data_IF_833653189774
#
_entry.id   IF_833653189774
#
_cell.length_a   1.000
_cell.length_b   1.000
_cell.length_c   1.000
_cell.angle_alpha   90.00
_cell.angle_beta   90.00
_cell.angle_gamma   90.00
#
_symmetry.space_group_name_H-M   'P 1'
#
loop_
_entity.id
_entity.type
_entity.pdbx_description
1 polymer ?
2 non-polymer ?
3 non-polymer ?
4 water ?
#
# COMPACT_ATOMS: atom_id res chain seq x y z
N UNK A 1 15.69 -17.20 14.81
CA UNK A 1 17.00 -16.89 14.28
C UNK A 1 17.06 -16.78 12.77
N UNK A 2 18.28 -16.75 12.24
CA UNK A 2 18.51 -16.67 10.80
C UNK A 2 18.67 -18.09 10.24
N UNK A 3 19.49 -18.25 9.20
CA UNK A 3 19.62 -19.55 8.55
C UNK A 3 20.24 -20.63 9.45
N UNK A 4 20.81 -20.23 10.58
CA UNK A 4 21.43 -21.18 11.48
C UNK A 4 20.46 -21.89 12.40
N UNK A 5 19.21 -21.43 12.45
CA UNK A 5 18.21 -21.96 13.38
C UNK A 5 17.09 -22.66 12.61
N UNK A 6 16.18 -23.31 13.34
CA UNK A 6 15.12 -24.05 12.65
C UNK A 6 14.12 -23.07 12.06
N UNK A 7 13.78 -23.27 10.79
CA UNK A 7 13.00 -22.29 10.05
C UNK A 7 11.51 -22.56 10.14
N UNK A 8 10.71 -21.52 10.01
CA UNK A 8 9.26 -21.64 10.11
C UNK A 8 8.62 -22.18 8.83
N UNK A 9 9.15 -21.85 7.65
CA UNK A 9 8.59 -22.40 6.41
C UNK A 9 9.14 -23.79 6.15
N UNK A 10 8.28 -24.72 5.77
CA UNK A 10 8.75 -26.06 5.44
C UNK A 10 9.41 -26.11 4.07
N UNK A 11 9.11 -25.15 3.22
CA UNK A 11 9.79 -25.00 1.94
C UNK A 11 9.60 -23.58 1.45
N UNK A 12 10.54 -23.09 0.65
CA UNK A 12 10.54 -21.70 0.22
C UNK A 12 9.75 -21.53 -1.07
N UNK A 13 8.44 -21.69 -0.96
CA UNK A 13 7.54 -21.65 -2.09
C UNK A 13 6.23 -21.06 -1.62
N UNK A 14 5.37 -20.71 -2.57
CA UNK A 14 4.05 -20.22 -2.23
C UNK A 14 3.29 -21.29 -1.44
N UNK A 15 3.50 -22.56 -1.83
CA UNK A 15 2.90 -23.67 -1.12
C UNK A 15 3.36 -23.76 0.34
N UNK A 16 4.63 -23.51 0.60
CA UNK A 16 5.14 -23.49 1.95
C UNK A 16 4.53 -22.34 2.76
N UNK A 17 4.39 -21.18 2.13
CA UNK A 17 3.78 -20.03 2.80
C UNK A 17 2.32 -20.33 3.17
N UNK A 18 1.58 -20.97 2.26
CA UNK A 18 0.19 -21.29 2.54
C UNK A 18 0.05 -22.24 3.71
N UNK A 19 0.87 -23.30 3.72
CA UNK A 19 0.84 -24.24 4.85
C UNK A 19 1.15 -23.51 6.15
N UNK A 20 2.11 -22.60 6.11
CA UNK A 20 2.45 -21.83 7.30
C UNK A 20 1.28 -20.97 7.76
N UNK A 21 0.63 -20.30 6.81
CA UNK A 21 -0.50 -19.44 7.11
C UNK A 21 -1.62 -20.19 7.82
N UNK A 22 -1.84 -21.44 7.43
CA UNK A 22 -2.93 -22.22 7.99
C UNK A 22 -2.52 -23.04 9.20
N UNK A 23 -1.29 -22.83 9.67
CA UNK A 23 -0.81 -23.46 10.89
C UNK A 23 -1.05 -22.52 12.07
N UNK A 24 -0.95 -23.04 13.28
CA UNK A 24 -1.19 -22.22 14.45
C UNK A 24 -0.05 -21.22 14.68
N UNK A 25 1.06 -21.39 13.98
CA UNK A 25 2.21 -20.49 14.13
C UNK A 25 2.00 -19.12 13.49
N UNK A 26 1.06 -19.03 12.55
CA UNK A 26 0.83 -17.79 11.83
C UNK A 26 -0.50 -17.18 12.18
N UNK A 27 -0.47 -16.10 12.94
CA UNK A 27 -1.67 -15.44 13.43
C UNK A 27 -1.80 -14.01 12.95
N UNK A 28 -0.67 -13.37 12.69
CA UNK A 28 -0.65 -11.94 12.39
C UNK A 28 0.18 -11.63 11.17
N UNK A 29 -0.47 -11.10 10.14
CA UNK A 29 0.15 -10.78 8.87
C UNK A 29 0.19 -9.27 8.67
N UNK A 30 1.36 -8.75 8.31
CA UNK A 30 1.49 -7.36 7.85
C UNK A 30 1.67 -7.36 6.35
N UNK A 31 0.87 -6.55 5.67
CA UNK A 31 1.03 -6.32 4.24
C UNK A 31 1.76 -5.00 4.00
N UNK A 32 2.72 -5.04 3.08
CA UNK A 32 3.41 -3.84 2.62
C UNK A 32 3.11 -3.74 1.15
N UNK A 33 2.41 -2.69 0.73
CA UNK A 33 1.96 -2.59 -0.66
C UNK A 33 2.32 -1.28 -1.33
N UNK A 34 2.51 -1.35 -2.64
CA UNK A 34 2.83 -0.20 -3.46
C UNK A 34 2.02 -0.12 -4.73
N UNK A 35 2.51 0.69 -5.67
CA UNK A 35 1.76 1.04 -6.87
C UNK A 35 1.37 -0.16 -7.71
N UNK A 36 2.18 -1.22 -7.63
CA UNK A 36 1.93 -2.44 -8.36
C UNK A 36 0.63 -3.13 -8.04
N UNK A 37 0.00 -2.83 -6.91
CA UNK A 37 -1.29 -3.44 -6.60
C UNK A 37 -2.48 -2.68 -7.18
N UNK A 38 -2.23 -1.52 -7.79
CA UNK A 38 -3.32 -0.70 -8.32
C UNK A 38 -3.26 -0.48 -9.83
N UNK A 39 -2.18 -0.90 -10.46
CA UNK A 39 -2.06 -0.74 -11.91
C UNK A 39 -3.17 -1.51 -12.66
N UNK A 40 -3.58 -2.66 -12.14
CA UNK A 40 -4.63 -3.43 -12.80
C UNK A 40 -6.01 -2.80 -12.57
N UNK A 41 -6.08 -1.80 -11.70
CA UNK A 41 -7.30 -1.01 -11.49
C UNK A 41 -7.31 0.23 -12.38
N UNK A 42 -6.31 0.32 -13.26
CA UNK A 42 -6.22 1.45 -14.18
C UNK A 42 -5.64 2.69 -13.53
N UNK A 43 -4.94 2.53 -12.41
CA UNK A 43 -4.24 3.62 -11.77
C UNK A 43 -2.73 3.49 -12.03
N UNK A 44 -2.19 4.28 -12.97
CA UNK A 44 -0.78 4.10 -13.29
C UNK A 44 0.13 4.50 -12.14
N UNK A 45 1.31 3.88 -12.09
CA UNK A 45 2.35 4.22 -11.14
C UNK A 45 3.10 5.42 -11.68
N UNK A 46 2.99 6.56 -11.02
CA UNK A 46 3.61 7.78 -11.52
C UNK A 46 5.14 7.73 -11.41
N UNK A 47 5.67 6.64 -10.85
CA UNK A 47 7.11 6.40 -10.84
C UNK A 47 7.55 5.52 -12.02
N UNK A 48 6.60 4.81 -12.64
CA UNK A 48 6.91 4.02 -13.82
C UNK A 48 7.14 4.94 -15.02
N UNK A 49 8.29 4.78 -15.71
CA UNK A 49 8.56 5.67 -16.84
C UNK A 49 7.50 5.59 -17.94
N UNK A 50 6.91 4.42 -18.12
CA UNK A 50 5.91 4.21 -19.16
C UNK A 50 4.68 5.08 -18.94
N UNK A 51 4.54 5.58 -17.71
CA UNK A 51 3.48 6.53 -17.38
C UNK A 51 4.03 7.95 -17.42
N UNK A 63 9.29 25.64 -13.40
CA UNK A 63 10.73 25.72 -13.09
C UNK A 63 11.42 24.40 -13.33
N UNK A 64 10.96 23.34 -12.67
CA UNK A 64 11.45 21.99 -12.92
C UNK A 64 10.35 21.00 -12.55
N UNK A 65 10.42 19.79 -13.11
CA UNK A 65 9.33 18.81 -12.91
C UNK A 65 9.08 18.47 -11.44
N UNK A 66 10.13 18.39 -10.63
CA UNK A 66 9.98 17.95 -9.25
C UNK A 66 9.30 18.98 -8.36
N UNK A 67 9.18 20.20 -8.85
CA UNK A 67 8.56 21.28 -8.09
C UNK A 67 7.13 20.95 -7.71
N UNK A 68 6.43 20.24 -8.59
CA UNK A 68 5.00 20.02 -8.45
C UNK A 68 4.63 19.14 -7.25
N UNK A 69 5.62 18.48 -6.65
CA UNK A 69 5.40 17.64 -5.47
C UNK A 69 6.13 18.15 -4.23
N UNK A 70 6.71 19.34 -4.32
CA UNK A 70 7.43 19.95 -3.20
C UNK A 70 6.47 20.84 -2.42
N UNK A 71 6.49 20.72 -1.10
CA UNK A 71 5.54 21.44 -0.25
C UNK A 71 5.71 22.96 -0.33
N UNK A 72 6.96 23.41 -0.41
CA UNK A 72 7.25 24.85 -0.49
C UNK A 72 6.66 25.45 -1.75
N UNK A 73 6.92 24.81 -2.90
CA UNK A 73 6.41 25.30 -4.17
C UNK A 73 4.88 25.25 -4.19
N UNK A 74 4.31 24.18 -3.66
CA UNK A 74 2.86 24.03 -3.63
C UNK A 74 2.19 25.19 -2.90
N UNK A 75 2.73 25.57 -1.75
CA UNK A 75 2.09 26.59 -0.93
C UNK A 75 2.14 27.97 -1.58
N UNK A 76 3.14 28.18 -2.44
CA UNK A 76 3.25 29.44 -3.17
C UNK A 76 2.47 29.40 -4.48
N UNK A 77 2.58 28.27 -5.19
CA UNK A 77 1.92 28.10 -6.48
C UNK A 77 1.26 26.73 -6.54
N UNK A 78 0.03 26.64 -6.02
CA UNK A 78 -0.69 25.35 -5.96
C UNK A 78 -1.37 24.96 -7.26
N UNK A 79 -1.48 25.89 -8.22
CA UNK A 79 -2.29 25.64 -9.41
C UNK A 79 -1.77 24.49 -10.28
N UNK A 80 -0.44 24.37 -10.44
CA UNK A 80 0.06 23.24 -11.23
C UNK A 80 -0.34 21.90 -10.64
N UNK A 81 -0.10 21.73 -9.34
CA UNK A 81 -0.48 20.48 -8.67
C UNK A 81 -1.93 20.13 -8.92
N UNK A 82 -2.83 21.10 -8.76
CA UNK A 82 -4.25 20.83 -8.88
C UNK A 82 -4.70 20.61 -10.33
N UNK A 83 -3.94 21.16 -11.28
CA UNK A 83 -4.20 20.89 -12.68
C UNK A 83 -3.78 19.45 -12.99
N UNK A 84 -2.62 19.05 -12.48
CA UNK A 84 -2.14 17.68 -12.63
C UNK A 84 -3.07 16.69 -11.95
N UNK A 85 -3.65 17.12 -10.82
CA UNK A 85 -4.59 16.28 -10.08
C UNK A 85 -5.84 16.00 -10.91
N UNK A 86 -6.32 17.01 -11.64
CA UNK A 86 -7.52 16.83 -12.46
C UNK A 86 -7.22 15.86 -13.60
N UNK A 87 -6.05 16.02 -14.20
CA UNK A 87 -5.68 15.21 -15.36
C UNK A 87 -5.46 13.75 -14.97
N UNK A 88 -4.90 13.52 -13.79
CA UNK A 88 -4.59 12.17 -13.35
C UNK A 88 -5.72 11.52 -12.55
N UNK A 89 -6.82 12.24 -12.34
CA UNK A 89 -7.90 11.73 -11.52
C UNK A 89 -8.51 10.48 -12.15
N UNK A 90 -8.46 9.34 -11.43
CA UNK A 90 -9.00 8.10 -12.02
C UNK A 90 -10.44 8.23 -12.46
N UNK A 91 -10.81 7.50 -13.52
CA UNK A 91 -12.17 7.52 -14.03
C UNK A 91 -13.12 6.66 -13.21
N UNK A 92 -12.57 5.74 -12.43
CA UNK A 92 -13.35 4.88 -11.57
C UNK A 92 -12.43 4.35 -10.48
N UNK A 93 -13.01 4.01 -9.33
CA UNK A 93 -12.24 3.45 -8.23
C UNK A 93 -12.74 2.05 -7.91
N UNK A 94 -12.13 1.07 -8.58
CA UNK A 94 -12.52 -0.32 -8.46
C UNK A 94 -11.29 -1.10 -7.99
N UNK A 95 -11.26 -1.46 -6.69
CA UNK A 95 -10.07 -2.15 -6.17
C UNK A 95 -9.85 -3.48 -6.85
N UNK A 96 -8.62 -3.95 -6.78
CA UNK A 96 -8.21 -5.16 -7.48
C UNK A 96 -8.39 -6.39 -6.63
N UNK A 97 -8.22 -7.55 -7.25
CA UNK A 97 -8.21 -8.82 -6.54
C UNK A 97 -7.24 -8.78 -5.35
N UNK A 98 -6.10 -8.14 -5.54
CA UNK A 98 -5.11 -8.02 -4.47
C UNK A 98 -5.67 -7.21 -3.29
N UNK A 99 -6.35 -6.11 -3.58
CA UNK A 99 -7.01 -5.36 -2.52
C UNK A 99 -8.04 -6.20 -1.76
N UNK A 100 -8.86 -6.97 -2.48
CA UNK A 100 -9.89 -7.76 -1.81
C UNK A 100 -9.31 -8.96 -1.07
N UNK A 101 -8.15 -9.45 -1.52
CA UNK A 101 -7.46 -10.49 -0.78
C UNK A 101 -7.09 -9.98 0.61
N UNK A 102 -6.68 -8.71 0.70
CA UNK A 102 -6.37 -8.16 2.02
C UNK A 102 -7.64 -8.00 2.85
N UNK A 103 -8.77 -7.69 2.22
CA UNK A 103 -10.04 -7.70 2.95
C UNK A 103 -10.33 -9.10 3.50
N UNK A 104 -10.07 -10.13 2.71
CA UNK A 104 -10.25 -11.49 3.20
C UNK A 104 -9.32 -11.79 4.38
N UNK A 105 -8.07 -11.35 4.32
CA UNK A 105 -7.18 -11.50 5.46
C UNK A 105 -7.81 -10.90 6.71
N UNK A 106 -8.41 -9.72 6.57
CA UNK A 106 -9.12 -9.05 7.66
C UNK A 106 -10.29 -9.91 8.17
N UNK A 107 -11.10 -10.40 7.25
CA UNK A 107 -12.26 -11.23 7.58
C UNK A 107 -11.86 -12.53 8.25
N UNK A 108 -10.71 -13.07 7.87
CA UNK A 108 -10.22 -14.36 8.40
C UNK A 108 -9.46 -14.16 9.73
N UNK A 109 -9.33 -12.92 10.18
CA UNK A 109 -8.69 -12.62 11.46
C UNK A 109 -7.18 -12.65 11.43
N UNK A 110 -6.61 -12.53 10.24
CA UNK A 110 -5.16 -12.63 10.05
C UNK A 110 -4.45 -11.29 9.83
N UNK A 111 -5.19 -10.22 9.53
CA UNK A 111 -4.57 -8.96 9.18
C UNK A 111 -4.22 -8.13 10.42
N UNK A 112 -2.93 -7.97 10.68
CA UNK A 112 -2.47 -7.04 11.69
C UNK A 112 -2.50 -5.61 11.14
N UNK A 113 -1.93 -5.41 9.96
CA UNK A 113 -1.86 -4.07 9.38
C UNK A 113 -1.52 -4.12 7.91
N UNK A 114 -2.03 -3.16 7.17
CA UNK A 114 -1.62 -2.89 5.79
C UNK A 114 -0.93 -1.55 5.77
N UNK A 115 0.36 -1.56 5.43
CA UNK A 115 1.12 -0.33 5.21
C UNK A 115 1.13 -0.12 3.72
N UNK A 116 0.63 1.03 3.27
CA UNK A 116 0.57 1.32 1.84
C UNK A 116 1.35 2.57 1.49
N UNK A 117 1.96 2.55 0.30
CA UNK A 117 2.56 3.74 -0.28
C UNK A 117 1.61 4.44 -1.25
N UNK A 118 0.44 3.85 -1.49
CA UNK A 118 -0.50 4.41 -2.45
C UNK A 118 -1.40 5.48 -1.84
N UNK A 119 -1.85 6.39 -2.69
CA UNK A 119 -2.70 7.51 -2.27
C UNK A 119 -4.11 7.42 -2.87
N UNK A 120 -4.43 6.29 -3.48
CA UNK A 120 -5.61 6.16 -4.33
C UNK A 120 -6.90 5.78 -3.60
N UNK A 121 -6.80 5.49 -2.29
CA UNK A 121 -7.93 5.09 -1.44
C UNK A 121 -8.54 3.71 -1.70
N UNK A 122 -7.94 2.92 -2.58
CA UNK A 122 -8.56 1.64 -2.95
C UNK A 122 -8.59 0.66 -1.76
N UNK A 123 -7.64 0.75 -0.84
CA UNK A 123 -7.67 -0.12 0.33
C UNK A 123 -8.94 0.12 1.14
N UNK A 124 -9.32 1.39 1.29
CA UNK A 124 -10.53 1.78 2.02
C UNK A 124 -11.78 1.33 1.29
N UNK A 125 -11.79 1.52 -0.02
CA UNK A 125 -12.93 1.11 -0.82
C UNK A 125 -13.12 -0.39 -0.77
N UNK A 126 -12.02 -1.13 -0.68
CA UNK A 126 -12.07 -2.59 -0.61
C UNK A 126 -12.49 -3.13 0.76
N UNK A 127 -12.57 -2.25 1.76
CA UNK A 127 -13.10 -2.63 3.06
C UNK A 127 -12.09 -2.69 4.19
N UNK A 128 -10.89 -2.14 3.97
CA UNK A 128 -9.97 -1.98 5.09
C UNK A 128 -10.34 -0.69 5.80
N UNK A 129 -10.37 -0.76 7.13
CA UNK A 129 -10.76 0.39 7.95
C UNK A 129 -9.54 1.16 8.41
N UNK A 130 -9.73 2.35 8.96
CA UNK A 130 -8.59 3.19 9.36
C UNK A 130 -7.64 2.46 10.29
N UNK A 131 -8.19 1.72 11.25
CA UNK A 131 -7.38 1.01 12.23
C UNK A 131 -6.45 0.01 11.53
N UNK A 132 -6.89 -0.53 10.40
CA UNK A 132 -6.12 -1.54 9.66
C UNK A 132 -4.99 -0.95 8.81
N UNK A 133 -5.03 0.35 8.58
CA UNK A 133 -4.21 1.00 7.57
C UNK A 133 -3.17 1.96 8.10
N UNK A 134 -1.99 1.91 7.47
CA UNK A 134 -0.99 2.95 7.64
C UNK A 134 -0.69 3.44 6.22
N UNK A 135 -1.20 4.63 5.93
CA UNK A 135 -0.97 5.27 4.64
C UNK A 135 0.32 6.06 4.75
N UNK A 136 1.43 5.38 4.47
CA UNK A 136 2.76 5.93 4.76
C UNK A 136 3.10 7.18 3.95
N UNK A 137 2.55 7.30 2.74
CA UNK A 137 2.75 8.49 1.92
C UNK A 137 1.51 9.37 1.90
N UNK A 138 0.64 9.18 2.88
CA UNK A 138 -0.59 9.96 2.97
C UNK A 138 -1.66 9.48 2.01
N UNK A 139 -2.66 10.33 1.77
CA UNK A 139 -3.79 9.92 0.96
C UNK A 139 -4.57 11.13 0.48
N UNK A 140 -5.26 10.98 -0.65
CA UNK A 140 -6.25 11.96 -1.10
C UNK A 140 -7.58 11.82 -0.37
N UNK A 141 -7.74 10.78 0.45
CA UNK A 141 -9.03 10.52 1.09
C UNK A 141 -9.55 11.71 1.90
N UNK A 142 -8.65 12.37 2.62
CA UNK A 142 -8.98 13.60 3.32
C UNK A 142 -7.98 14.69 2.95
N UNK A 143 -8.41 15.93 3.17
CA UNK A 143 -7.60 17.12 2.93
C UNK A 143 -7.75 18.05 4.11
N UNK A 144 -6.78 18.93 4.31
CA UNK A 144 -6.84 19.90 5.42
C UNK A 144 -6.44 21.30 4.98
N UNK A 145 -7.16 22.27 5.50
CA UNK A 145 -6.70 23.64 5.53
C UNK A 145 -5.28 23.67 6.08
N UNK A 146 -4.40 24.43 5.43
CA UNK A 146 -3.00 24.45 5.82
C UNK A 146 -2.67 25.41 6.95
N UNK A 147 -3.63 26.22 7.38
CA UNK A 147 -3.39 27.14 8.48
C UNK A 147 -3.38 26.40 9.81
N UNK A 148 -2.28 26.55 10.55
CA UNK A 148 -2.10 25.82 11.80
C UNK A 148 -3.22 26.05 12.80
N UNK A 149 -3.79 27.25 12.81
CA UNK A 149 -4.81 27.61 13.80
C UNK A 149 -6.19 27.17 13.40
N UNK A 150 -6.31 26.58 12.20
CA UNK A 150 -7.60 26.15 11.68
C UNK A 150 -7.61 24.64 11.44
N UNK A 151 -6.88 24.20 10.42
CA UNK A 151 -6.78 22.78 10.07
C UNK A 151 -8.13 22.08 9.82
N UNK A 152 -9.12 22.82 9.34
CA UNK A 152 -10.40 22.24 8.95
C UNK A 152 -10.19 21.08 7.98
N UNK A 153 -10.88 19.96 8.23
CA UNK A 153 -10.76 18.77 7.39
C UNK A 153 -11.86 18.74 6.33
N UNK A 154 -11.50 18.34 5.13
CA UNK A 154 -12.46 18.23 4.03
C UNK A 154 -12.42 16.83 3.43
N UNK A 155 -13.59 16.29 3.06
CA UNK A 155 -13.65 14.96 2.47
C UNK A 155 -13.30 14.99 0.99
N UNK A 156 -12.94 13.84 0.42
CA UNK A 156 -12.57 13.76 -0.98
C UNK A 156 -13.70 14.24 -1.91
N UNK A 157 -14.94 14.03 -1.51
CA UNK A 157 -16.06 14.51 -2.32
C UNK A 157 -15.97 16.01 -2.54
N UNK A 158 -15.56 16.72 -1.49
CA UNK A 158 -15.44 18.18 -1.54
C UNK A 158 -14.24 18.57 -2.40
N UNK A 159 -13.12 17.86 -2.23
CA UNK A 159 -11.89 18.14 -2.95
C UNK A 159 -12.04 17.80 -4.43
N UNK A 160 -12.77 16.73 -4.73
CA UNK A 160 -13.01 16.31 -6.11
C UNK A 160 -13.71 17.41 -6.89
N UNK A 161 -14.76 17.96 -6.29
CA UNK A 161 -15.54 19.02 -6.92
C UNK A 161 -14.65 20.23 -7.24
N UNK A 162 -13.77 20.59 -6.31
CA UNK A 162 -12.86 21.71 -6.56
C UNK A 162 -11.91 21.39 -7.70
N UNK A 163 -11.37 20.17 -7.71
CA UNK A 163 -10.41 19.77 -8.73
C UNK A 163 -11.00 19.81 -10.13
N UNK A 164 -12.22 19.30 -10.27
CA UNK A 164 -12.84 19.25 -11.59
C UNK A 164 -13.39 20.61 -12.02
N UNK A 165 -13.85 21.40 -11.07
CA UNK A 165 -14.33 22.76 -11.35
C UNK A 165 -13.16 23.70 -11.65
N UNK A 166 -11.94 23.22 -11.44
CA UNK A 166 -10.72 23.99 -11.66
C UNK A 166 -10.70 25.24 -10.78
N UNK A 167 -11.20 25.08 -9.56
CA UNK A 167 -11.17 26.13 -8.55
C UNK A 167 -10.15 25.73 -7.49
N UNK A 168 -9.16 26.57 -7.25
CA UNK A 168 -8.14 26.27 -6.25
C UNK A 168 -8.83 26.15 -4.89
N UNK A 169 -8.71 24.98 -4.23
CA UNK A 169 -9.47 24.79 -2.99
C UNK A 169 -9.03 25.68 -1.85
N UNK A 170 -9.98 26.43 -1.31
CA UNK A 170 -9.76 27.31 -0.16
C UNK A 170 -10.72 26.96 0.98
N UNK A 171 -10.23 27.16 2.20
CA UNK A 171 -10.98 26.85 3.41
C UNK A 171 -12.19 27.74 3.57
N UNK A 172 -13.34 27.13 3.83
CA UNK A 172 -14.57 27.89 4.02
C UNK A 172 -14.54 28.71 5.32
N UNK A 173 -13.72 28.30 6.28
CA UNK A 173 -13.62 29.01 7.55
C UNK A 173 -12.64 30.18 7.52
N UNK A 174 -11.50 30.02 6.85
CA UNK A 174 -10.43 31.03 6.92
C UNK A 174 -9.83 31.43 5.57
N UNK A 175 -10.26 30.77 4.50
CA UNK A 175 -9.81 31.06 3.14
C UNK A 175 -8.33 30.75 2.83
N UNK A 176 -7.69 29.98 3.72
CA UNK A 176 -6.38 29.44 3.43
C UNK A 176 -6.48 28.29 2.42
N UNK A 177 -5.35 27.93 1.83
CA UNK A 177 -5.26 26.81 0.91
C UNK A 177 -5.64 25.51 1.62
N UNK A 178 -6.33 24.62 0.91
CA UNK A 178 -6.62 23.28 1.44
C UNK A 178 -5.78 22.27 0.65
N UNK A 179 -5.02 21.45 1.38
CA UNK A 179 -4.08 20.51 0.78
C UNK A 179 -4.54 19.07 1.01
N UNK A 180 -4.55 18.26 -0.06
CA UNK A 180 -4.78 16.82 0.16
C UNK A 180 -3.76 16.26 1.14
N UNK A 181 -4.19 15.30 1.97
CA UNK A 181 -3.32 14.73 3.00
C UNK A 181 -2.24 13.79 2.45
N UNK A 182 -1.71 14.05 1.26
CA UNK A 182 -0.54 13.31 0.80
C UNK A 182 0.70 13.93 1.40
N UNK A 183 1.75 13.14 1.54
CA UNK A 183 3.02 13.63 2.02
C UNK A 183 3.79 14.23 0.85
N UNK A 184 3.75 15.57 0.73
CA UNK A 184 4.56 16.23 -0.28
C UNK A 184 6.03 16.07 0.09
N UNK A 185 6.90 16.16 -0.90
CA UNK A 185 8.31 16.14 -0.58
C UNK A 185 8.63 17.41 0.20
N UNK A 186 9.46 17.26 1.23
CA UNK A 186 9.70 18.31 2.19
C UNK A 186 8.85 18.17 3.44
N UNK A 187 7.83 17.30 3.37
CA UNK A 187 7.02 17.00 4.56
C UNK A 187 7.50 15.70 5.20
N UNK A 188 7.31 15.57 6.50
CA UNK A 188 7.63 14.35 7.22
C UNK A 188 6.57 13.29 6.95
N UNK A 189 6.96 12.02 7.02
CA UNK A 189 5.96 10.96 6.99
C UNK A 189 5.09 11.12 8.25
N UNK A 190 3.84 10.62 8.19
CA UNK A 190 2.93 10.73 9.34
C UNK A 190 3.50 10.09 10.60
N UNK A 191 3.23 10.69 11.75
CA UNK A 191 3.65 10.12 13.01
C UNK A 191 3.13 8.70 13.15
N UNK A 192 1.93 8.46 12.61
CA UNK A 192 1.30 7.15 12.68
C UNK A 192 2.19 6.05 12.10
N UNK A 193 2.93 6.38 11.05
CA UNK A 193 3.82 5.41 10.45
C UNK A 193 4.86 4.93 11.44
N UNK A 194 5.49 5.85 12.16
CA UNK A 194 6.57 5.47 13.07
C UNK A 194 6.02 4.78 14.31
N UNK A 195 4.90 5.26 14.83
CA UNK A 195 4.34 4.68 16.03
C UNK A 195 3.82 3.26 15.78
N UNK A 196 3.14 3.04 14.66
CA UNK A 196 2.66 1.71 14.35
C UNK A 196 3.80 0.76 14.04
N UNK A 197 4.79 1.23 13.28
CA UNK A 197 5.93 0.39 12.96
C UNK A 197 6.60 -0.15 14.24
N UNK A 198 6.80 0.73 15.21
CA UNK A 198 7.44 0.35 16.48
C UNK A 198 6.69 -0.77 17.22
N UNK A 199 5.37 -0.80 17.09
CA UNK A 199 4.55 -1.80 17.80
C UNK A 199 4.32 -3.05 16.95
N UNK A 200 4.00 -2.84 15.69
CA UNK A 200 3.51 -3.92 14.85
C UNK A 200 4.57 -4.97 14.60
N UNK A 201 5.81 -4.55 14.44
CA UNK A 201 6.85 -5.46 14.01
C UNK A 201 7.39 -6.29 15.17
N UNK A 202 6.89 -6.02 16.37
CA UNK A 202 7.10 -6.92 17.50
C UNK A 202 6.14 -8.11 17.49
N UNK A 203 5.10 -8.02 16.66
CA UNK A 203 3.94 -8.92 16.72
C UNK A 203 3.72 -9.72 15.45
N UNK A 204 4.55 -9.49 14.43
CA UNK A 204 4.26 -10.02 13.10
C UNK A 204 4.74 -11.47 12.91
N UNK A 205 3.89 -12.28 12.28
CA UNK A 205 4.24 -13.66 11.93
C UNK A 205 4.57 -13.86 10.44
N UNK A 206 4.09 -12.95 9.61
CA UNK A 206 4.28 -13.04 8.16
C UNK A 206 4.26 -11.67 7.56
N UNK A 207 5.18 -11.40 6.66
CA UNK A 207 5.24 -10.15 5.93
C UNK A 207 4.92 -10.39 4.46
N UNK A 208 3.80 -9.84 3.98
CA UNK A 208 3.35 -9.99 2.61
C UNK A 208 3.62 -8.70 1.87
N UNK A 209 4.59 -8.74 0.98
CA UNK A 209 5.06 -7.55 0.29
C UNK A 209 4.56 -7.65 -1.14
N UNK A 210 3.72 -6.71 -1.55
CA UNK A 210 3.03 -6.83 -2.83
C UNK A 210 3.07 -5.55 -3.64
N UNK A 211 3.52 -5.65 -4.89
CA UNK A 211 3.47 -4.55 -5.83
C UNK A 211 4.31 -3.37 -5.42
N UNK A 212 5.51 -3.63 -4.90
CA UNK A 212 6.45 -2.55 -4.59
C UNK A 212 7.88 -3.00 -4.87
N UNK A 213 8.68 -2.10 -5.43
CA UNK A 213 10.08 -2.40 -5.72
C UNK A 213 10.99 -2.06 -4.53
N UNK A 214 10.39 -1.55 -3.45
CA UNK A 214 11.14 -1.26 -2.22
C UNK A 214 12.33 -0.33 -2.47
N UNK A 215 12.10 0.72 -3.26
CA UNK A 215 13.17 1.66 -3.60
C UNK A 215 13.02 3.01 -2.90
N UNK A 216 11.84 3.27 -2.34
CA UNK A 216 11.58 4.53 -1.63
C UNK A 216 11.70 4.33 -0.12
N UNK A 217 12.45 5.22 0.54
CA UNK A 217 12.70 5.17 1.98
C UNK A 217 11.90 6.25 2.69
N UNK A 218 11.55 6.03 3.97
CA UNK A 218 11.91 4.88 4.80
C UNK A 218 10.99 3.67 4.65
N UNK A 219 10.00 3.74 3.77
CA UNK A 219 9.10 2.60 3.58
C UNK A 219 9.83 1.29 3.31
N UNK A 220 10.85 1.32 2.45
CA UNK A 220 11.57 0.12 2.07
C UNK A 220 12.22 -0.57 3.29
N UNK A 221 12.72 0.25 4.22
CA UNK A 221 13.43 -0.28 5.39
C UNK A 221 12.53 -1.08 6.32
N UNK A 222 11.22 -1.06 6.08
CA UNK A 222 10.31 -1.82 6.91
C UNK A 222 10.65 -3.29 6.90
N UNK A 223 11.14 -3.82 5.78
CA UNK A 223 11.38 -5.27 5.74
C UNK A 223 12.46 -5.68 6.73
N UNK A 224 13.37 -4.74 7.04
CA UNK A 224 14.45 -5.02 7.98
C UNK A 224 13.97 -4.93 9.43
N UNK A 225 12.74 -4.50 9.64
CA UNK A 225 12.19 -4.36 10.99
C UNK A 225 11.54 -5.66 11.47
N UNK A 226 11.37 -6.62 10.57
CA UNK A 226 10.79 -7.90 10.94
C UNK A 226 11.76 -8.70 11.78
N UNK A 227 11.24 -9.49 12.73
CA UNK A 227 12.08 -10.45 13.45
C UNK A 227 12.81 -11.37 12.46
N UNK A 228 13.97 -11.89 12.85
CA UNK A 228 14.76 -12.73 11.95
C UNK A 228 14.02 -13.96 11.40
N UNK A 229 13.11 -14.51 12.21
CA UNK A 229 12.40 -15.73 11.83
C UNK A 229 11.20 -15.51 10.92
N UNK A 230 10.70 -14.29 10.87
CA UNK A 230 9.43 -14.00 10.19
C UNK A 230 9.54 -14.21 8.68
N UNK A 231 8.77 -15.16 8.13
CA UNK A 231 8.80 -15.33 6.66
C UNK A 231 8.31 -14.08 5.94
N UNK A 232 8.87 -13.88 4.75
CA UNK A 232 8.57 -12.70 3.94
C UNK A 232 8.29 -13.15 2.52
N UNK A 233 7.06 -12.97 2.08
CA UNK A 233 6.64 -13.34 0.73
C UNK A 233 6.48 -12.11 -0.12
N UNK A 234 7.21 -12.06 -1.23
CA UNK A 234 7.13 -10.98 -2.20
C UNK A 234 6.29 -11.46 -3.37
N UNK A 235 5.20 -10.75 -3.65
CA UNK A 235 4.42 -10.96 -4.86
C UNK A 235 4.58 -9.71 -5.70
N UNK A 236 5.29 -9.83 -6.82
CA UNK A 236 5.68 -8.65 -7.58
C UNK A 236 6.17 -9.04 -8.95
N UNK A 237 6.12 -8.13 -9.91
CA UNK A 237 6.54 -8.46 -11.26
C UNK A 237 8.03 -8.80 -11.29
N UNK A 238 8.82 -8.14 -10.46
CA UNK A 238 10.26 -8.35 -10.41
C UNK A 238 10.72 -8.62 -8.98
N UNK A 239 11.80 -9.38 -8.83
CA UNK A 239 12.42 -9.53 -7.52
C UNK A 239 12.89 -8.17 -7.03
N UNK A 240 12.74 -7.95 -5.73
CA UNK A 240 13.08 -6.68 -5.11
C UNK A 240 13.45 -6.93 -3.67
N UNK A 241 14.11 -5.95 -3.06
CA UNK A 241 14.43 -6.01 -1.64
C UNK A 241 15.75 -6.67 -1.32
N UNK A 242 16.47 -7.13 -2.34
CA UNK A 242 17.77 -7.73 -2.11
C UNK A 242 18.76 -6.61 -1.84
N UNK A 243 19.80 -6.89 -1.06
CA UNK A 243 20.81 -5.87 -0.79
C UNK A 243 21.56 -5.52 -2.07
N UNK A 244 21.90 -4.25 -2.21
CA UNK A 244 22.55 -3.77 -3.42
C UNK A 244 24.04 -4.10 -3.34
N UNK A 245 24.57 -4.79 -4.36
CA UNK A 245 25.98 -5.21 -4.28
C UNK A 245 26.93 -4.04 -4.11
N UNK A 246 26.49 -2.85 -4.53
CA UNK A 246 27.30 -1.64 -4.40
C UNK A 246 27.08 -0.95 -3.05
N UNK A 247 25.86 -0.51 -2.79
CA UNK A 247 25.50 0.11 -1.51
C UNK A 247 25.93 -0.76 -0.33
N UNK A 255 18.62 -8.90 7.06
CA UNK A 255 18.22 -7.58 6.58
C UNK A 255 17.51 -7.64 5.24
N UNK A 256 18.29 -7.48 4.16
CA UNK A 256 17.77 -7.56 2.81
C UNK A 256 17.19 -8.94 2.51
N UNK A 257 16.41 -9.02 1.44
CA UNK A 257 15.83 -10.28 1.02
C UNK A 257 16.90 -11.26 0.54
N UNK A 258 16.80 -12.52 0.94
CA UNK A 258 17.62 -13.58 0.39
C UNK A 258 16.71 -14.71 -0.08
N UNK A 259 16.40 -14.70 -1.37
CA UNK A 259 15.51 -15.69 -1.95
C UNK A 259 16.25 -16.95 -2.41
N UNK A 260 17.50 -16.80 -2.82
CA UNK A 260 18.11 -17.78 -3.71
C UNK A 260 19.43 -18.41 -3.25
N UNK A 261 20.08 -17.82 -2.25
CA UNK A 261 21.37 -18.34 -1.80
C UNK A 261 21.20 -19.63 -1.01
N UNK A 262 22.32 -20.28 -0.72
CA UNK A 262 22.32 -21.50 0.07
C UNK A 262 21.91 -21.20 1.50
N UNK A 263 21.97 -19.92 1.88
CA UNK A 263 21.58 -19.49 3.23
C UNK A 263 20.14 -18.98 3.28
N UNK A 264 19.43 -19.03 2.16
CA UNK A 264 18.02 -18.61 2.14
C UNK A 264 17.23 -19.50 3.08
N UNK A 265 16.33 -18.91 3.87
CA UNK A 265 15.61 -19.67 4.86
C UNK A 265 14.16 -19.21 5.10
N UNK A 266 13.78 -18.03 4.62
CA UNK A 266 12.47 -17.46 4.97
C UNK A 266 11.83 -16.55 3.94
N UNK A 267 12.57 -16.20 2.89
CA UNK A 267 12.08 -15.25 1.90
C UNK A 267 11.70 -15.99 0.64
N UNK A 268 10.52 -15.68 0.11
CA UNK A 268 9.95 -16.33 -1.07
C UNK A 268 9.50 -15.26 -2.06
N UNK A 269 9.87 -15.43 -3.33
CA UNK A 269 9.46 -14.53 -4.39
C UNK A 269 8.52 -15.24 -5.37
N UNK A 270 7.34 -14.67 -5.53
CA UNK A 270 6.40 -15.14 -6.55
C UNK A 270 6.33 -14.04 -7.59
N UNK A 271 6.84 -14.32 -8.79
CA UNK A 271 7.02 -13.30 -9.81
C UNK A 271 5.93 -13.34 -10.85
N UNK A 272 5.19 -12.24 -10.92
CA UNK A 272 4.06 -12.10 -11.82
C UNK A 272 3.20 -10.94 -11.39
N UNK A 273 2.01 -10.83 -11.99
CA UNK A 273 1.07 -9.77 -11.61
C UNK A 273 0.54 -10.03 -10.21
N UNK A 274 0.33 -8.97 -9.44
CA UNK A 274 -0.12 -9.13 -8.07
C UNK A 274 -1.46 -9.86 -7.99
N UNK A 275 -2.37 -9.58 -8.91
CA UNK A 275 -3.67 -10.23 -8.88
C UNK A 275 -3.52 -11.73 -9.04
N UNK A 276 -2.63 -12.15 -9.93
CA UNK A 276 -2.46 -13.58 -10.19
C UNK A 276 -1.77 -14.29 -9.03
N UNK A 277 -0.82 -13.63 -8.37
CA UNK A 277 -0.18 -14.20 -7.21
C UNK A 277 -1.15 -14.34 -6.05
N UNK A 278 -1.95 -13.30 -5.81
CA UNK A 278 -2.93 -13.38 -4.74
C UNK A 278 -3.99 -14.43 -5.03
N UNK A 279 -4.39 -14.56 -6.29
CA UNK A 279 -5.33 -15.60 -6.67
C UNK A 279 -4.73 -16.99 -6.41
N UNK A 280 -3.45 -17.17 -6.74
CA UNK A 280 -2.78 -18.45 -6.55
C UNK A 280 -2.70 -18.79 -5.07
N UNK A 281 -2.38 -17.80 -4.25
CA UNK A 281 -2.31 -18.02 -2.80
C UNK A 281 -3.69 -18.32 -2.23
N UNK A 282 -4.70 -17.55 -2.62
CA UNK A 282 -6.06 -17.80 -2.18
C UNK A 282 -6.50 -19.23 -2.54
N UNK A 283 -6.16 -19.65 -3.74
CA UNK A 283 -6.52 -20.99 -4.19
C UNK A 283 -5.89 -22.05 -3.29
N UNK A 284 -4.62 -21.90 -2.97
CA UNK A 284 -3.95 -22.83 -2.07
C UNK A 284 -4.64 -22.88 -0.72
N UNK A 285 -5.13 -21.72 -0.28
CA UNK A 285 -5.73 -21.58 1.04
C UNK A 285 -7.18 -22.07 1.13
N UNK A 286 -7.76 -22.42 -0.02
CA UNK A 286 -9.16 -22.80 -0.07
C UNK A 286 -10.08 -21.60 -0.07
N UNK A 287 -9.52 -20.42 -0.40
CA UNK A 287 -10.27 -19.16 -0.35
C UNK A 287 -10.72 -18.67 -1.73
N UNK A 288 -10.47 -19.41 -2.79
CA UNK A 288 -10.71 -18.87 -4.13
C UNK A 288 -12.18 -18.51 -4.36
N UNK A 289 -13.11 -19.39 -3.98
CA UNK A 289 -14.52 -19.10 -4.17
C UNK A 289 -14.92 -17.87 -3.36
N UNK A 290 -14.43 -17.78 -2.13
CA UNK A 290 -14.74 -16.64 -1.29
C UNK A 290 -14.22 -15.36 -1.91
N UNK A 291 -13.02 -15.42 -2.48
CA UNK A 291 -12.41 -14.25 -3.10
C UNK A 291 -13.17 -13.84 -4.36
N UNK A 292 -13.51 -14.82 -5.19
CA UNK A 292 -14.28 -14.57 -6.41
C UNK A 292 -15.62 -13.92 -6.10
N UNK A 293 -16.33 -14.48 -5.13
CA UNK A 293 -17.64 -14.00 -4.74
C UNK A 293 -17.55 -12.56 -4.20
N UNK A 294 -16.53 -12.28 -3.40
CA UNK A 294 -16.35 -10.95 -2.84
C UNK A 294 -16.06 -9.92 -3.92
N UNK A 295 -15.10 -10.23 -4.78
CA UNK A 295 -14.72 -9.34 -5.87
C UNK A 295 -15.88 -9.07 -6.82
N UNK A 296 -16.57 -10.12 -7.23
CA UNK A 296 -17.66 -9.97 -8.19
C UNK A 296 -18.79 -9.11 -7.61
N UNK A 297 -19.11 -9.32 -6.35
CA UNK A 297 -20.14 -8.53 -5.69
C UNK A 297 -19.75 -7.06 -5.57
N UNK A 298 -18.53 -6.81 -5.12
CA UNK A 298 -18.11 -5.45 -4.90
C UNK A 298 -17.91 -4.73 -6.22
N UNK A 299 -17.32 -5.41 -7.21
CA UNK A 299 -17.19 -4.81 -8.52
C UNK A 299 -18.56 -4.50 -9.12
N UNK A 300 -19.52 -5.40 -8.93
CA UNK A 300 -20.85 -5.16 -9.45
C UNK A 300 -21.45 -3.92 -8.80
N UNK A 301 -21.26 -3.80 -7.49
CA UNK A 301 -21.80 -2.68 -6.74
C UNK A 301 -21.20 -1.34 -7.23
N UNK A 302 -19.88 -1.33 -7.43
CA UNK A 302 -19.19 -0.15 -7.92
C UNK A 302 -19.64 0.22 -9.34
N UNK A 303 -19.77 -0.80 -10.20
CA UNK A 303 -20.20 -0.55 -11.57
C UNK A 303 -21.62 0.04 -11.61
N UNK A 304 -22.44 -0.30 -10.62
CA UNK A 304 -23.85 0.09 -10.56
C UNK A 304 -24.09 1.39 -9.79
N UNK A 305 -23.02 2.08 -9.43
CA UNK A 305 -23.18 3.33 -8.70
C UNK A 305 -23.97 4.31 -9.57
N UNK A 306 -25.08 4.81 -9.04
CA UNK A 306 -25.97 5.70 -9.78
C UNK A 306 -26.13 7.05 -9.10
#
# INVERSE_FOLDING_TARGET
GASGSERLLDELTLEGVARYMQSERCRRVICLVGAGISTSAGIPDFRSPSTGLYDNLEKYHLPYPEAIFEISYFKKHPEPFFALAKELYPGQFKPTICHYFMRLLKDKGLLLRCYTQNIDTLERIAGLEQEDLVEAHGTFYTSHCVSASCRHEYPLSWMKEKIFSEVTPKCEDCQSLVKPDIVFFGESLPARFFSCMQSDFLKVDLLLVMGTSLQVQPFASLISKAPLSTPRLLINKEKAGQSDPFLGMIMGLGGGMDFDSKKAYRDVAWLGECDQGCLALAELLGWKKELEDLVRREHASIDAQS
#
